data_IF_835106755484
#
_entry.id   IF_835106755484
#
_cell.length_a   1.000
_cell.length_b   1.000
_cell.length_c   1.000
_cell.angle_alpha   90.00
_cell.angle_beta   90.00
_cell.angle_gamma   90.00
#
_symmetry.space_group_name_H-M   'P 1'
#
loop_
_entity.id
_entity.type
_entity.pdbx_description
1 polymer ?
#
# COMPACT_ATOMS: atom_id res chain seq x y z
N UNK A 1 -5.61 -16.70 18.06
CA UNK A 1 -4.46 -16.30 18.28
C UNK A 1 -4.44 -16.08 19.82
N UNK A 2 -4.70 -16.88 20.60
CA UNK A 2 -5.45 -16.48 22.14
C UNK A 2 -4.67 -15.65 22.76
N UNK A 3 -5.61 -14.84 23.67
CA UNK A 3 -4.89 -13.31 24.29
C UNK A 3 -5.10 -12.08 23.45
N UNK A 4 -5.42 -12.19 22.37
CA UNK A 4 -5.71 -11.16 21.45
C UNK A 4 -6.92 -10.48 21.39
N UNK A 5 -7.09 -8.86 22.11
CA UNK A 5 -8.62 -8.14 21.51
C UNK A 5 -8.79 -7.74 20.44
N UNK A 6 -9.79 -7.31 20.06
CA UNK A 6 -10.02 -7.06 18.97
C UNK A 6 -10.90 -5.33 18.60
N UNK A 7 -11.09 -4.63 18.29
CA UNK A 7 -11.97 -3.94 18.29
C UNK A 7 -11.98 -3.96 16.45
N UNK A 8 -13.27 -3.84 16.06
CA UNK A 8 -13.64 -3.86 14.49
C UNK A 8 -14.85 -2.96 14.42
N UNK A 9 -14.13 -2.29 13.26
CA UNK A 9 -15.16 -1.31 12.65
C UNK A 9 -15.47 -1.39 11.00
N UNK A 10 -16.72 -1.68 10.94
CA UNK A 10 -17.42 -1.61 9.47
C UNK A 10 -18.52 -0.50 9.15
N UNK A 11 -18.73 0.17 8.09
CA UNK A 11 -20.12 0.38 7.73
C UNK A 11 -21.07 -0.60 7.50
N UNK A 12 -20.67 -1.45 7.05
CA UNK A 12 -21.69 -2.83 6.76
C UNK A 12 -21.82 -4.07 8.40
N UNK A 13 -23.34 -3.17 8.45
CA UNK A 13 -23.76 -4.31 9.54
C UNK A 13 -23.51 -5.68 8.92
N UNK A 14 -24.00 -5.83 7.57
CA UNK A 14 -24.15 -7.51 7.10
C UNK A 14 -22.30 -8.07 6.91
N UNK A 15 -21.86 -7.21 7.20
CA UNK A 15 -19.99 -7.91 7.27
C UNK A 15 -19.69 -7.97 8.45
N UNK A 16 -20.63 -7.20 9.81
CA UNK A 16 -19.88 -7.27 10.46
C UNK A 16 -20.87 -8.75 11.63
N UNK A 17 -21.85 -9.00 11.33
CA UNK A 17 -22.75 -10.35 11.64
C UNK A 17 -22.15 -11.16 11.16
N UNK A 18 -21.69 -11.11 9.75
CA UNK A 18 -21.05 -12.14 9.77
C UNK A 18 -19.80 -12.54 10.58
N UNK A 19 -19.02 -11.99 10.80
CA UNK A 19 -17.98 -11.71 11.73
C UNK A 19 -18.29 -12.47 12.63
N UNK A 20 -19.48 -12.08 13.84
CA UNK A 20 -19.76 -12.00 14.86
C UNK A 20 -19.99 -13.82 14.89
N UNK A 21 -21.18 -14.41 13.62
CA UNK A 21 -20.87 -15.52 13.47
C UNK A 21 -20.10 -16.39 13.45
N UNK A 22 -19.43 -16.06 12.81
CA UNK A 22 -17.44 -16.65 12.57
C UNK A 22 -16.85 -16.67 13.36
N UNK A 23 -17.16 -15.62 14.42
CA UNK A 23 -15.89 -15.79 15.79
C UNK A 23 -16.68 -16.42 16.96
N UNK A 24 -17.92 -16.63 16.91
CA UNK A 24 -19.17 -17.25 17.47
C UNK A 24 -18.44 -18.95 17.64
N UNK A 25 -18.18 -19.46 16.36
CA UNK A 25 -17.52 -20.78 16.35
C UNK A 25 -16.46 -20.99 16.61
N UNK A 26 -15.41 -19.77 16.94
CA UNK A 26 -13.97 -20.16 17.52
C UNK A 26 -13.84 -20.62 19.15
N UNK A 27 -14.63 -20.79 19.85
CA UNK A 27 -14.82 -20.83 21.07
C UNK A 27 -14.30 -20.46 22.30
N UNK A 28 -14.17 -20.71 23.23
CA UNK A 28 -13.42 -20.00 24.71
C UNK A 28 -11.63 -19.41 24.74
N UNK A 29 -11.22 -19.79 23.76
CA UNK A 29 -9.77 -19.51 23.74
C UNK A 29 -9.29 -18.19 22.62
N UNK A 30 -10.37 -17.24 22.36
CA UNK A 30 -10.07 -16.09 21.60
C UNK A 30 -9.90 -14.90 22.45
N UNK A 31 -9.50 -14.00 22.53
CA UNK A 31 -9.63 -12.71 22.86
C UNK A 31 -10.95 -11.95 22.87
N UNK A 32 -11.29 -10.94 23.23
CA UNK A 32 -12.61 -10.37 23.24
C UNK A 32 -12.47 -9.66 22.07
N UNK A 33 -14.01 -9.72 21.00
CA UNK A 33 -13.97 -9.11 20.00
C UNK A 33 -15.57 -7.80 20.29
N UNK A 34 -14.84 -6.92 19.93
CA UNK A 34 -15.98 -5.93 19.88
C UNK A 34 -15.77 -5.52 18.30
N UNK A 35 -17.49 -5.12 17.98
CA UNK A 35 -17.55 -4.88 16.84
C UNK A 35 -18.71 -3.60 16.76
N UNK A 36 -17.83 -2.58 16.30
CA UNK A 36 -18.75 -1.07 16.02
C UNK A 36 -19.85 -1.17 13.97
N UNK A 37 -20.43 -0.37 13.78
CA UNK A 37 -21.27 -0.17 12.84
C UNK A 37 -20.95 1.48 12.40
N UNK A 38 -20.02 1.55 12.01
CA UNK A 38 -19.26 3.23 11.65
C UNK A 38 -18.03 3.07 10.41
N UNK A 39 -18.26 4.55 9.82
CA UNK A 39 -17.16 5.02 9.16
C UNK A 39 -15.74 4.62 9.65
N UNK A 40 -14.64 4.69 8.56
CA UNK A 40 -13.55 4.84 9.63
C UNK A 40 -12.54 6.01 10.60
N UNK A 41 -13.74 7.14 10.11
CA UNK A 41 -13.83 8.34 11.01
C UNK A 41 -14.09 8.11 12.93
N UNK A 42 -15.11 6.63 12.69
CA UNK A 42 -15.69 6.50 13.98
C UNK A 42 -14.75 5.66 14.88
N UNK A 43 -13.53 5.78 14.67
CA UNK A 43 -12.54 5.21 15.66
C UNK A 43 -12.51 6.61 16.69
N UNK A 44 -12.84 7.81 15.93
CA UNK A 44 -12.31 8.78 17.13
C UNK A 44 -13.56 8.67 18.31
N UNK A 45 -14.84 7.89 18.07
CA UNK A 45 -15.81 7.49 19.62
C UNK A 45 -15.30 6.27 20.38
N UNK A 46 -13.91 5.60 19.97
CA UNK A 46 -13.42 4.63 20.68
C UNK A 46 -12.61 5.12 21.65
N UNK A 47 -13.03 5.14 22.71
CA UNK A 47 -12.00 5.56 24.34
C UNK A 47 -10.75 4.45 24.41
N UNK A 48 -10.65 3.67 24.09
CA UNK A 48 -9.07 2.44 24.12
C UNK A 48 -8.20 2.87 23.05
N UNK A 49 -6.96 2.43 23.14
CA UNK A 49 -6.13 2.13 22.75
C UNK A 49 -5.16 1.61 22.64
N UNK A 50 -4.42 1.40 21.17
CA UNK A 50 -3.97 0.29 20.56
C UNK A 50 -3.05 -0.67 20.62
N UNK A 51 -2.10 -1.45 20.80
CA UNK A 51 -0.97 -1.93 20.47
C UNK A 51 -0.84 -1.61 18.29
N UNK A 52 -2.46 -2.02 17.88
CA UNK A 52 -2.01 -2.06 16.63
C UNK A 52 -3.41 -1.51 15.75
N UNK A 53 -3.19 -0.40 14.99
CA UNK A 53 -4.35 -0.36 14.03
C UNK A 53 -3.72 -0.98 12.56
N UNK A 54 -5.39 -1.89 12.15
CA UNK A 54 -5.24 -1.82 10.66
C UNK A 54 -6.54 -1.26 9.74
N UNK A 55 -5.85 -0.55 8.93
CA UNK A 55 -7.12 -0.79 7.56
C UNK A 55 -6.12 -0.96 6.60
N UNK A 56 -6.84 -2.15 6.12
CA UNK A 56 -6.62 -3.24 5.29
C UNK A 56 -7.52 -3.15 3.95
N UNK A 57 -7.74 -2.77 2.79
CA UNK A 57 -8.63 -3.46 1.62
C UNK A 57 -9.19 -1.91 2.19
N UNK A 58 -9.60 -0.77 2.43
CA UNK A 58 -10.78 0.13 2.99
C UNK A 58 -10.17 1.61 2.01
N UNK A 59 -9.05 1.69 2.20
CA UNK A 59 -8.62 3.04 1.82
C UNK A 59 -8.97 3.58 0.36
N UNK A 60 -8.74 2.47 -0.86
CA UNK A 60 -8.67 2.95 -2.22
C UNK A 60 -10.12 3.41 -2.10
N UNK A 61 -11.33 3.14 -0.96
CA UNK A 61 -12.81 3.64 -1.10
C UNK A 61 -13.07 4.94 -0.14
N UNK A 62 -11.84 5.10 0.06
CA UNK A 62 -12.61 6.51 0.80
C UNK A 62 -12.84 7.62 -0.34
N UNK A 63 -13.74 8.46 0.44
CA UNK A 63 -14.60 9.84 -0.83
C UNK A 63 -13.37 10.49 -0.90
N UNK A 64 -12.48 10.90 -0.47
CA UNK A 64 -11.32 11.76 -1.04
C UNK A 64 -9.87 11.80 -0.06
N UNK A 65 -9.07 12.06 -1.31
CA UNK A 65 -7.66 12.23 -0.64
C UNK A 65 -7.34 13.34 1.15
N UNK A 66 -8.55 13.87 1.00
CA UNK A 66 -8.58 14.96 2.39
C UNK A 66 -9.19 13.90 3.15
N UNK A 67 -10.17 13.22 2.87
CA UNK A 67 -10.46 12.30 4.16
C UNK A 67 -9.17 11.11 4.89
N UNK A 68 -8.53 10.80 4.28
CA UNK A 68 -7.26 9.49 4.55
C UNK A 68 -6.51 10.64 5.55
N UNK A 69 -5.82 11.58 5.53
CA UNK A 69 -4.96 12.28 6.39
C UNK A 69 -5.81 12.38 7.74
N UNK A 70 -7.23 12.49 8.07
CA UNK A 70 -8.05 12.64 8.91
C UNK A 70 -7.94 11.15 9.73
N UNK A 71 -8.70 10.18 8.89
CA UNK A 71 -8.31 9.08 9.79
C UNK A 71 -7.02 8.33 10.17
N UNK A 72 -5.97 8.66 9.63
CA UNK A 72 -4.69 8.16 10.18
C UNK A 72 -4.31 9.31 11.11
N UNK A 73 -4.66 10.44 11.48
CA UNK A 73 -4.14 11.20 12.50
C UNK A 73 -4.97 10.73 14.01
N UNK A 74 -6.65 10.16 13.22
CA UNK A 74 -7.23 9.62 14.54
C UNK A 74 -7.14 8.31 14.70
N UNK A 75 -6.60 7.49 13.77
CA UNK A 75 -5.74 6.08 14.23
C UNK A 75 -4.86 6.02 14.81
N UNK A 76 -3.81 7.29 14.73
CA UNK A 76 -2.22 7.58 15.45
C UNK A 76 -2.87 7.99 16.58
N UNK A 77 -3.79 8.89 16.62
CA UNK A 77 -3.92 9.28 18.23
C UNK A 77 -4.49 8.05 19.56
N UNK A 78 -5.10 6.90 18.88
CA UNK A 78 -5.32 5.71 19.10
C UNK A 78 -4.06 4.58 19.47
N UNK A 79 -3.59 4.93 18.72
CA UNK A 79 -2.14 4.13 18.80
C UNK A 79 -1.04 4.33 20.57
N UNK A 80 -0.68 3.42 21.22
CA UNK A 80 0.33 3.47 22.10
C UNK A 80 1.48 3.38 21.54
N UNK A 81 2.44 4.34 22.38
CA UNK A 81 3.70 4.06 22.21
C UNK A 81 4.69 2.69 22.29
N UNK A 82 5.18 2.67 20.71
CA UNK A 82 5.65 0.99 19.80
C UNK A 82 4.65 0.38 19.77
N UNK A 83 3.59 1.15 19.35
CA UNK A 83 2.18 0.52 18.44
C UNK A 83 2.95 0.65 17.09
N UNK A 84 1.91 -0.09 16.35
CA UNK A 84 2.13 0.04 14.19
C UNK A 84 0.49 0.46 13.86
N UNK A 85 0.48 1.58 13.11
CA UNK A 85 -0.58 1.51 12.28
C UNK A 85 -0.42 0.93 10.88
N UNK A 86 -1.06 -0.57 10.39
CA UNK A 86 -0.76 -0.79 9.00
C UNK A 86 -2.08 -0.19 8.21
N UNK A 87 -1.40 0.12 6.71
CA UNK A 87 -2.14 0.31 6.19
C UNK A 87 -1.75 -0.50 4.74
N UNK A 88 -3.00 -1.75 4.57
CA UNK A 88 -2.50 -2.71 3.20
C UNK A 88 -3.21 -2.21 2.29
N UNK A 89 -2.70 -2.94 0.63
CA UNK A 89 -3.83 -2.86 -0.21
C UNK A 89 -4.16 -1.79 -1.19
N UNK A 90 -2.99 -0.51 -0.68
CA UNK A 90 -2.94 0.99 -1.48
C UNK A 90 -2.71 0.61 -2.54
N UNK A 91 -3.92 1.35 -3.49
CA UNK A 91 -3.33 1.15 -5.06
C UNK A 91 -1.79 2.28 -5.42
N UNK A 92 -1.50 1.81 -6.03
CA UNK A 92 -0.26 2.51 -6.61
C UNK A 92 -0.63 3.86 -7.58
N UNK A 93 -0.34 5.12 -7.76
CA UNK A 93 -0.80 5.96 -8.14
C UNK A 93 0.12 6.07 -9.25
N UNK A 94 2.28 5.71 -8.85
CA UNK A 94 2.92 5.74 -10.23
C UNK A 94 2.95 4.07 -10.82
N UNK A 95 2.37 3.21 -10.79
CA UNK A 95 1.42 2.42 -11.63
C UNK A 95 0.07 2.51 -12.02
N UNK A 96 -0.02 3.40 -11.91
CA UNK A 96 -1.85 3.58 -12.69
C UNK A 96 -1.94 3.51 -13.81
N UNK A 97 -0.97 3.80 -14.85
CA UNK A 97 -1.22 3.61 -16.57
C UNK A 97 -0.78 2.19 -16.34
N UNK A 98 -0.10 1.67 -16.19
CA UNK A 98 0.04 0.24 -15.96
C UNK A 98 -0.83 -0.65 -15.90
N UNK A 99 -1.38 -0.65 -14.62
CA UNK A 99 -2.19 -1.22 -14.58
C UNK A 99 -4.18 -1.25 -15.35
N UNK A 100 -3.81 0.23 -15.76
CA UNK A 100 -5.28 -0.63 -16.73
C UNK A 100 -4.83 -0.28 -18.23
N UNK A 101 -3.38 -0.29 -18.50
CA UNK A 101 -2.39 -1.25 -19.59
C UNK A 101 -3.22 -2.58 -19.79
N UNK A 102 -2.35 -3.10 -18.85
CA UNK A 102 -2.62 -4.45 -18.52
C UNK A 102 -4.03 -4.82 -18.22
N UNK A 103 -5.18 -4.26 -17.65
CA UNK A 103 -6.36 -4.73 -17.93
C UNK A 103 -7.40 -4.48 -19.25
N UNK A 104 -6.70 -3.47 -20.12
CA UNK A 104 -7.34 -3.08 -21.60
C UNK A 104 -6.74 -4.19 -22.76
N UNK A 105 -5.16 -4.74 -22.46
CA UNK A 105 -4.55 -6.26 -23.09
C UNK A 105 -5.45 -7.35 -22.32
N UNK A 106 -5.73 -7.25 -21.58
CA UNK A 106 -6.32 -8.36 -21.19
C UNK A 106 -7.95 -8.37 -21.88
N UNK A 107 -8.73 -7.11 -21.46
CA UNK A 107 -9.73 -7.32 -22.62
C UNK A 107 -9.70 -7.56 -24.27
N UNK A 108 -8.36 -6.97 -24.74
CA UNK A 108 -8.56 -6.66 -26.31
C UNK A 108 -8.00 -8.31 -26.24
N UNK A 109 -7.21 -9.29 -25.70
CA UNK A 109 -7.38 -10.65 -25.85
C UNK A 109 -8.73 -11.17 -25.98
N UNK A 110 -9.81 -10.67 -25.52
CA UNK A 110 -11.09 -11.11 -25.56
C UNK A 110 -12.03 -10.93 -26.35
N UNK A 111 -12.40 -9.25 -26.54
CA UNK A 111 -12.96 -8.78 -27.81
C UNK A 111 -12.29 -8.12 -28.68
N UNK A 112 -10.87 -8.34 -28.69
CA UNK A 112 -10.74 -7.83 -30.18
C UNK A 112 -10.10 -6.65 -30.39
N UNK A 113 -10.88 -5.46 -29.40
CA UNK A 113 -10.42 -3.92 -29.03
C UNK A 113 -8.99 -3.70 -28.79
N UNK A 114 -8.41 -3.13 -29.93
CA UNK A 114 -7.19 -2.69 -29.42
C UNK A 114 -7.12 -1.56 -28.33
N UNK A 115 -5.57 -1.93 -27.62
CA UNK A 115 -5.00 -1.08 -26.45
C UNK A 115 -4.96 0.12 -27.38
N UNK A 116 -5.02 1.28 -26.67
CA UNK A 116 -4.28 2.41 -27.32
C UNK A 116 -4.11 3.44 -25.75
N UNK A 117 -3.37 4.59 -26.40
CA UNK A 117 -3.06 5.51 -25.27
C UNK A 117 -4.30 5.94 -24.67
N UNK A 118 -5.08 6.49 -25.79
CA UNK A 118 -6.27 7.26 -25.42
C UNK A 118 -7.19 6.62 -24.27
N UNK A 119 -7.57 5.08 -24.74
CA UNK A 119 -8.42 4.03 -24.07
C UNK A 119 -7.60 3.89 -22.74
N UNK A 120 -6.60 3.98 -22.46
CA UNK A 120 -5.81 4.24 -20.97
C UNK A 120 -6.44 5.51 -20.44
N UNK A 121 -6.30 6.39 -20.62
CA UNK A 121 -5.90 7.54 -20.11
C UNK A 121 -7.17 8.08 -19.81
N UNK A 122 -8.58 7.40 -21.24
CA UNK A 122 -10.25 7.54 -20.15
C UNK A 122 -9.87 6.44 -19.25
N UNK A 123 -9.49 5.17 -18.99
CA UNK A 123 -9.71 3.88 -17.85
C UNK A 123 -9.50 5.24 -16.89
N UNK A 124 -7.87 5.45 -16.87
CA UNK A 124 -7.28 6.31 -15.72
C UNK A 124 -8.16 7.52 -15.12
N UNK A 125 -9.15 8.14 -15.93
CA UNK A 125 -9.32 9.62 -15.27
C UNK A 125 -11.30 8.68 -14.85
N UNK A 126 -11.29 7.64 -15.09
CA UNK A 126 -12.88 7.00 -15.00
C UNK A 126 -12.40 6.82 -14.04
N UNK A 127 -11.24 6.32 -13.36
CA UNK A 127 -10.85 5.00 -11.84
C UNK A 127 -11.65 5.90 -10.52
N UNK A 128 -12.68 5.51 -9.68
CA UNK A 128 -13.47 5.96 -8.86
C UNK A 128 -12.54 5.74 -7.90
N UNK A 129 -11.55 4.81 -7.66
CA UNK A 129 -10.98 4.08 -6.19
C UNK A 129 -9.86 5.11 -5.89
N UNK A 130 -8.88 5.84 -5.14
CA UNK A 130 -8.42 6.53 -4.48
C UNK A 130 -6.91 5.72 -4.75
N UNK A 131 -6.13 6.29 -5.17
CA UNK A 131 -4.81 5.87 -5.52
C UNK A 131 -3.70 6.61 -4.65
N UNK A 132 -2.58 6.37 -4.38
CA UNK A 132 -1.26 7.50 -3.72
C UNK A 132 -0.26 6.90 -4.08
N UNK A 133 0.63 7.66 -3.69
CA UNK A 133 2.25 7.94 -3.71
C UNK A 133 2.45 7.50 -2.59
N UNK A 134 3.77 6.47 -2.22
CA UNK A 134 4.42 6.39 -1.35
C UNK A 134 4.42 7.59 -0.32
N UNK A 135 4.61 8.39 -0.96
CA UNK A 135 5.21 9.80 -0.21
C UNK A 135 4.13 10.73 0.29
N UNK A 136 2.68 10.13 0.03
CA UNK A 136 1.88 10.72 0.66
C UNK A 136 1.76 10.61 1.83
N UNK A 137 2.51 9.24 2.41
CA UNK A 137 2.07 8.69 4.14
C UNK A 137 3.54 9.22 4.92
N UNK A 138 4.68 9.52 3.75
CA UNK A 138 6.15 10.17 4.02
C UNK A 138 5.61 11.50 4.76
N UNK A 139 4.68 12.63 3.44
CA UNK A 139 4.43 13.96 3.87
C UNK A 139 3.29 13.93 5.23
N UNK A 140 2.40 13.00 5.37
CA UNK A 140 1.36 13.41 6.42
C UNK A 140 1.71 12.83 7.73
N UNK A 141 3.16 11.89 7.70
CA UNK A 141 4.50 12.10 9.03
C UNK A 141 5.61 13.00 9.43
N UNK A 142 5.12 14.12 8.47
CA UNK A 142 6.91 15.14 8.52
C UNK A 142 6.64 15.79 9.74
N UNK A 143 5.41 15.94 10.28
CA UNK A 143 5.12 16.91 11.95
C UNK A 143 5.28 15.72 13.00
N UNK A 144 5.32 14.47 12.83
CA UNK A 144 5.12 13.72 13.99
C UNK A 144 6.62 12.80 14.07
N UNK A 145 7.60 12.94 14.86
CA UNK A 145 8.83 13.46 14.93
C UNK A 145 8.92 11.97 15.56
N UNK A 146 8.07 10.90 16.00
CA UNK A 146 7.89 9.81 16.57
C UNK A 146 7.06 8.83 15.67
N UNK A 147 6.78 8.91 14.48
CA UNK A 147 6.61 8.49 13.71
C UNK A 147 7.68 7.55 12.62
N UNK A 148 7.77 6.55 12.13
CA UNK A 148 8.19 5.67 10.85
C UNK A 148 7.81 4.92 10.23
N UNK A 149 7.72 5.75 9.15
CA UNK A 149 6.99 5.10 7.78
C UNK A 149 7.89 4.31 6.43
N UNK A 150 7.73 2.81 6.73
CA UNK A 150 8.27 2.16 5.74
C UNK A 150 6.81 1.36 4.65
N UNK A 151 6.96 2.40 3.44
CA UNK A 151 6.33 1.66 1.96
C UNK A 151 6.77 0.33 1.71
N UNK A 152 6.12 -1.19 1.90
CA UNK A 152 6.41 -2.00 1.60
C UNK A 152 5.91 -2.73 0.13
N UNK A 153 6.21 -3.02 -0.69
CA UNK A 153 5.91 -3.66 -2.00
C UNK A 153 5.53 -5.05 -1.59
N UNK A 154 4.46 -5.25 -2.16
CA UNK A 154 3.40 -6.86 -1.95
C UNK A 154 4.36 -8.08 -2.08
N UNK A 155 4.76 -9.10 -1.42
CA UNK A 155 5.39 -10.08 -1.80
C UNK A 155 4.44 -11.13 -1.79
N UNK A 156 3.58 -11.22 -2.91
CA UNK A 156 2.84 -12.74 -3.33
C UNK A 156 3.55 -13.66 -4.00
N UNK A 157 3.40 -14.82 -3.95
CA UNK A 157 3.89 -15.81 -4.99
C UNK A 157 3.81 -15.46 -6.42
N UNK A 158 2.19 -15.05 -6.85
CA UNK A 158 1.69 -15.35 -7.96
C UNK A 158 1.75 -13.60 -8.39
N UNK A 159 2.08 -13.30 -9.61
CA UNK A 159 1.49 -12.10 -10.50
C UNK A 159 0.43 -12.01 -10.83
N UNK A 160 -0.21 -10.89 -10.09
CA UNK A 160 -1.71 -10.65 -10.16
C UNK A 160 -1.74 -9.32 -9.48
N UNK A 161 -3.07 -8.21 -10.23
CA UNK A 161 -3.00 -7.06 -9.62
C UNK A 161 -2.50 -6.76 -8.03
N UNK A 162 -3.29 -7.38 -7.48
CA UNK A 162 -2.50 -7.02 -5.74
C UNK A 162 -1.47 -7.29 -5.39
N UNK A 163 -0.72 -7.80 -6.51
CA UNK A 163 1.37 -8.13 -5.94
C UNK A 163 1.67 -7.29 -7.04
N UNK A 164 1.09 -6.77 -8.17
CA UNK A 164 2.00 -5.53 -9.00
C UNK A 164 1.73 -4.62 -8.90
N UNK A 165 0.56 -4.06 -8.72
CA UNK A 165 -0.32 -2.39 -8.39
C UNK A 165 -0.79 -2.31 -7.37
N UNK A 166 -0.36 -2.71 -5.55
CA UNK A 166 -0.68 -2.43 -4.93
C UNK A 166 0.72 -2.37 -3.88
N UNK A 167 0.56 -1.60 -2.84
CA UNK A 167 1.72 -2.02 -1.51
C UNK A 167 0.92 -1.75 -0.55
N UNK A 168 2.22 -1.89 0.48
CA UNK A 168 1.29 -1.41 1.94
C UNK A 168 2.14 -1.16 2.70
N UNK A 169 1.60 -0.07 4.11
CA UNK A 169 2.21 0.55 4.72
C UNK A 169 2.61 0.51 5.94
N UNK A 170 3.37 0.44 6.80
CA UNK A 170 3.96 0.50 7.94
C UNK A 170 4.00 1.15 8.56
N UNK A 171 3.61 2.19 10.04
CA UNK A 171 3.80 3.32 10.42
C UNK A 171 4.31 2.84 11.85
N UNK A 172 5.56 2.93 12.06
CA UNK A 172 5.80 2.82 13.70
C UNK A 172 5.45 3.94 14.23
N UNK A 173 4.49 3.66 15.67
CA UNK A 173 5.07 4.88 16.70
C UNK A 173 5.92 4.54 17.59
N UNK A 174 7.59 5.15 17.49
CA UNK A 174 8.57 4.93 18.14
C UNK A 174 8.13 5.48 20.06
N UNK A 175 8.81 4.48 20.60
CA UNK A 175 8.91 4.94 22.32
C UNK A 175 9.77 6.28 22.55
N UNK A 176 10.83 5.73 22.38
CA UNK A 176 12.02 6.91 22.78
C UNK A 176 12.43 7.42 21.58
N UNK A 177 12.35 8.84 21.85
CA UNK A 177 13.54 9.47 20.50
C UNK A 177 14.76 9.75 20.41
N UNK A 178 15.58 9.35 21.83
CA UNK A 178 16.33 9.70 22.24
C UNK A 178 17.94 8.47 21.55
N UNK A 179 16.64 7.71 21.51
CA UNK A 179 17.71 6.54 20.59
C UNK A 179 17.66 6.35 19.02
N UNK A 180 16.68 7.46 18.34
CA UNK A 180 17.17 7.72 17.39
C UNK A 180 18.26 8.29 16.10
N UNK A 181 19.53 7.51 16.61
CA UNK A 181 20.54 7.98 16.09
C UNK A 181 19.95 8.16 14.37
N UNK A 182 20.60 9.34 13.92
CA UNK A 182 20.48 9.64 12.77
C UNK A 182 21.78 8.85 11.85
N UNK A 183 21.13 7.52 11.68
CA UNK A 183 22.44 7.24 10.71
C UNK A 183 22.29 7.38 9.76
N UNK A 184 23.77 7.69 9.00
CA UNK A 184 24.77 8.45 8.14
C UNK A 184 24.05 7.73 6.89
N UNK A 185 23.25 8.35 6.20
CA UNK A 185 22.72 7.39 5.01
C UNK A 185 23.39 8.54 4.42
N UNK A 186 23.93 7.00 2.83
CA UNK A 186 24.26 8.06 1.32
C UNK A 186 23.72 7.47 0.51
N UNK A 187 22.74 8.05 -0.16
CA UNK A 187 22.02 8.03 -1.87
C UNK A 187 23.13 7.63 -2.40
N UNK A 188 22.79 6.52 -3.29
CA UNK A 188 23.89 6.23 -4.45
C UNK A 188 22.91 5.79 -5.83
N UNK A 189 23.11 6.26 -6.83
CA UNK A 189 22.31 6.19 -7.92
C UNK A 189 23.05 4.77 -8.35
N UNK A 190 22.37 3.66 -8.45
CA UNK A 190 23.11 2.27 -8.94
C UNK A 190 22.38 2.04 -10.41
N UNK A 191 23.38 1.38 -11.39
CA UNK A 191 22.75 1.17 -11.94
C UNK A 191 23.39 -0.80 -12.23
N UNK A 192 22.44 -1.68 -12.34
CA UNK A 192 22.83 -3.15 -12.05
C UNK A 192 23.52 -2.96 -10.85
N UNK A 193 23.64 -4.78 -10.79
CA UNK A 193 24.11 -5.94 -9.73
C UNK A 193 25.51 -5.09 -9.30
N UNK A 194 26.18 -5.03 -10.22
CA UNK A 194 27.82 -4.75 -9.71
C UNK A 194 27.76 -3.27 -9.45
N UNK A 195 27.03 -1.99 -9.68
CA UNK A 195 27.03 -0.65 -9.15
C UNK A 195 26.19 -1.07 -7.75
N UNK A 196 25.69 -2.01 -7.12
CA UNK A 196 25.01 -2.57 -5.82
C UNK A 196 26.07 -2.99 -5.26
N UNK A 197 26.72 -3.72 -5.48
CA UNK A 197 27.75 -4.48 -4.92
C UNK A 197 28.66 -3.51 -4.59
N UNK A 198 29.23 -2.31 -5.57
CA UNK A 198 30.46 -1.58 -5.28
C UNK A 198 29.89 -0.62 -4.23
N UNK A 199 28.85 -0.45 -4.03
CA UNK A 199 28.35 0.67 -3.37
C UNK A 199 27.78 -0.11 -1.49
N UNK A 200 27.52 -1.20 -1.54
CA UNK A 200 27.31 -1.95 -0.09
C UNK A 200 29.29 -2.36 0.05
N UNK A 201 30.04 -2.22 -0.80
CA UNK A 201 31.54 -2.61 -0.20
C UNK A 201 32.02 -1.17 0.71
N UNK A 202 31.29 0.13 0.71
CA UNK A 202 32.01 0.90 1.64
C UNK A 202 31.67 0.98 2.88
N UNK A 203 31.14 0.09 3.47
CA UNK A 203 30.93 -0.40 4.61
C UNK A 203 30.26 0.89 5.60
N UNK A 204 28.98 1.23 4.84
CA UNK A 204 28.26 2.04 5.48
C UNK A 204 27.09 1.21 6.22
N UNK A 205 26.50 1.96 7.43
CA UNK A 205 25.93 0.96 8.24
C UNK A 205 24.13 0.97 8.00
N UNK A 206 24.27 2.15 6.73
CA UNK A 206 22.93 1.79 5.88
C UNK A 206 22.94 2.04 4.23
N UNK A 207 22.70 1.87 3.65
CA UNK A 207 22.72 2.53 2.09
C UNK A 207 21.76 2.31 1.59
N UNK A 208 21.00 3.62 1.09
CA UNK A 208 19.56 3.64 0.35
C UNK A 208 19.77 3.36 -1.14
N UNK A 209 19.49 2.49 -1.72
CA UNK A 209 19.39 2.47 -3.16
C UNK A 209 18.19 2.55 -3.67
N UNK A 210 18.30 4.06 -4.71
CA UNK A 210 17.68 4.33 -6.06
C UNK A 210 17.68 4.06 -7.20
N UNK A 211 16.33 3.79 -8.05
CA UNK A 211 16.76 3.40 -9.34
C UNK A 211 16.54 2.13 -9.66
N UNK A 212 16.64 1.02 -8.98
CA UNK A 212 16.43 -0.45 -8.96
C UNK A 212 15.01 -0.29 -9.96
N UNK A 213 14.98 -0.78 -11.26
CA UNK A 213 13.53 -1.38 -11.45
C UNK A 213 13.25 -2.49 -10.92
N UNK A 214 11.99 -2.40 -10.98
CA UNK A 214 11.20 -3.56 -10.15
C UNK A 214 11.17 -4.87 -11.45
N UNK A 215 11.46 -6.05 -11.63
CA UNK A 215 11.58 -7.17 -12.77
C UNK A 215 9.95 -7.49 -12.70
N UNK A 216 9.04 -7.53 -11.79
CA UNK A 216 7.44 -7.77 -12.06
C UNK A 216 6.69 -6.86 -12.50
N UNK A 217 7.36 -5.41 -12.88
CA UNK A 217 6.77 -4.35 -13.64
C UNK A 217 7.46 -3.97 -15.01
N UNK A 218 8.66 -3.91 -14.66
CA UNK A 218 9.65 -2.87 -15.46
C UNK A 218 8.94 -3.32 -17.47
N UNK A 219 8.39 -4.21 -17.58
CA UNK A 219 8.20 -4.78 -19.02
C UNK A 219 6.78 -4.13 -18.95
N UNK A 220 5.91 -3.77 -18.12
CA UNK A 220 4.64 -2.89 -18.27
C UNK A 220 4.84 -2.02 -18.42
N UNK A 221 6.10 -1.15 -17.33
CA UNK A 221 6.28 -0.05 -17.41
C UNK A 221 6.97 0.99 -18.99
N UNK A 222 7.99 -0.03 -19.77
CA UNK A 222 9.08 0.09 -21.10
C UNK A 222 7.38 -0.01 -22.10
N UNK A 223 6.37 -1.06 -22.01
CA UNK A 223 4.87 -1.05 -22.86
C UNK A 223 4.53 0.34 -22.66
N UNK A 224 4.24 0.42 -21.70
CA UNK A 224 3.42 1.91 -21.45
C UNK A 224 4.19 3.22 -21.83
N UNK A 225 5.31 2.99 -21.90
CA UNK A 225 6.15 3.95 -22.22
C UNK A 225 6.51 4.39 -23.85
N UNK A 226 6.53 2.90 -24.21
CA UNK A 226 6.66 2.97 -26.01
C UNK A 226 5.21 3.37 -25.99
N UNK A 227 3.94 3.02 -26.20
CA UNK A 227 2.85 3.42 -26.35
C UNK A 227 2.40 4.87 -26.02
N UNK A 228 2.86 5.18 -25.12
CA UNK A 228 2.53 7.10 -24.77
C UNK A 228 3.48 7.83 -25.74
N UNK A 229 4.85 7.53 -25.93
CA UNK A 229 5.37 7.80 -27.23
C UNK A 229 4.82 7.86 -28.62
N UNK A 230 3.88 6.93 -28.95
CA UNK A 230 3.55 6.65 -30.41
C UNK A 230 4.85 5.53 -30.63
N UNK A 231 5.16 4.59 -29.76
CA UNK A 231 6.33 3.97 -30.64
C UNK A 231 5.65 2.06 -30.39
N UNK A 232 6.24 1.81 -31.46
CA UNK A 232 6.01 0.21 -31.31
C UNK A 232 6.32 -0.59 -29.92
N UNK A 233 5.46 -1.08 -29.40
CA UNK A 233 5.83 -2.35 -28.02
C UNK A 233 7.08 -2.86 -28.81
N UNK A 234 8.18 -2.28 -27.90
CA UNK A 234 9.16 -3.83 -28.23
C UNK A 234 8.60 -5.57 -27.81
N UNK A 235 8.63 -6.41 -28.70
CA UNK A 235 8.15 -7.60 -28.48
C UNK A 235 8.80 -8.43 -27.46
N UNK A 236 8.34 -8.07 -26.73
CA UNK A 236 7.70 -8.49 -24.94
C UNK A 236 7.77 -9.64 -25.31
N UNK A 237 7.53 -10.90 -24.69
CA UNK A 237 6.67 -12.04 -24.04
C UNK A 237 5.37 -11.29 -23.11
N UNK A 238 4.49 -11.74 -23.58
CA UNK A 238 2.65 -11.18 -22.51
C UNK A 238 3.18 -11.65 -20.99
N UNK A 239 3.26 -10.40 -20.29
CA UNK A 239 3.20 -11.20 -19.42
C UNK A 239 1.57 -11.22 -18.23
N UNK A 240 1.41 -12.69 -18.25
CA UNK A 240 0.48 -13.27 -17.91
C UNK A 240 0.54 -12.44 -16.39
N UNK A 241 -1.23 -11.73 -16.26
CA UNK A 241 -1.35 -10.81 -15.19
C UNK A 241 -2.73 -12.02 -14.46
#
# INVERSE_FOLDING_TARGET
VAGVDVTGVDISKRALDEVRRSTDALGSGAGQIHLQAASADGIADIDETFDAVVLNSVVQYFPSSDYLPRVLDLAWSKLRPGGQLFVGDVRSLQLLPEFHLARLAEHERKSGDPVTVERVRVAMRDDEELVLSPSFFSSWAADKPDARVSPVAKQLPDFHEMSLFRYDVRILRVRDLAGSAEFPSRTCEVRGLDGLWRAIGDNLPIILVEGIRDSRTVALVDEWVALDRGESPVGGEPVDV
#
